data_IF_720611761837
#
_entry.id   IF_720611761837
#
_cell.length_a   1.000
_cell.length_b   1.000
_cell.length_c   1.000
_cell.angle_alpha   90.00
_cell.angle_beta   90.00
_cell.angle_gamma   90.00
#
_symmetry.space_group_name_H-M   'P 1'
#
loop_
_entity.id
_entity.type
_entity.pdbx_description
1 polymer ?
#
# COMPACT_ATOMS: atom_id res chain seq x y z
N UNK A 1 -25.03 -78.22 13.20
CA UNK A 1 -24.25 -78.20 14.37
C UNK A 1 -23.77 -76.21 14.11
N UNK A 2 -24.93 -75.38 14.35
CA UNK A 2 -24.75 -73.95 14.41
C UNK A 2 -23.93 -73.29 15.45
N UNK A 3 -22.97 -72.54 15.62
CA UNK A 3 -22.28 -71.88 16.98
C UNK A 3 -23.05 -70.61 17.05
N UNK A 4 -23.68 -71.06 18.35
CA UNK A 4 -24.57 -70.03 18.78
C UNK A 4 -23.60 -68.37 18.89
N UNK A 5 -22.24 -68.60 18.97
CA UNK A 5 -21.58 -67.29 20.11
C UNK A 5 -20.92 -66.42 18.72
N UNK A 6 -21.24 -66.15 17.53
CA UNK A 6 -20.96 -64.99 16.75
C UNK A 6 -20.98 -63.76 17.36
N UNK A 7 -20.38 -62.99 17.69
CA UNK A 7 -20.90 -61.65 17.89
C UNK A 7 -20.71 -61.03 16.44
N UNK A 8 -22.04 -60.25 16.27
CA UNK A 8 -22.47 -59.00 15.10
C UNK A 8 -21.91 -58.23 15.58
N UNK A 9 -20.45 -57.96 15.21
CA UNK A 9 -19.89 -56.49 15.13
C UNK A 9 -20.51 -56.07 14.25
N UNK A 10 -21.74 -55.16 14.31
CA UNK A 10 -22.11 -54.19 13.00
C UNK A 10 -21.03 -52.97 13.23
N UNK A 11 -20.12 -53.22 11.73
CA UNK A 11 -19.14 -52.19 11.23
C UNK A 11 -20.19 -51.07 10.97
N UNK A 12 -20.48 -49.55 11.90
CA UNK A 12 -20.73 -49.08 11.54
C UNK A 12 -19.54 -47.80 10.85
N UNK A 13 -19.66 -47.79 9.02
CA UNK A 13 -18.66 -47.10 9.01
C UNK A 13 -18.61 -45.48 9.32
N UNK A 14 -17.54 -45.29 9.22
CA UNK A 14 -16.89 -43.42 10.08
C UNK A 14 -18.22 -42.30 9.29
N UNK A 15 -19.04 -41.96 10.03
CA UNK A 15 -19.62 -40.95 9.20
C UNK A 15 -18.65 -40.15 9.32
N UNK A 16 -18.27 -39.70 7.77
CA UNK A 16 -16.83 -38.67 7.54
C UNK A 16 -17.94 -37.11 7.70
N UNK A 17 -17.35 -36.64 8.63
CA UNK A 17 -18.00 -35.29 8.92
C UNK A 17 -18.29 -35.12 7.57
N UNK A 18 -19.48 -34.40 6.98
CA UNK A 18 -19.49 -33.65 5.90
C UNK A 18 -19.48 -32.15 6.06
N UNK A 19 -17.63 -31.81 6.01
CA UNK A 19 -17.15 -30.27 6.31
C UNK A 19 -18.51 -29.42 4.77
N UNK A 20 -19.88 -29.16 5.22
CA UNK A 20 -20.31 -28.49 4.42
C UNK A 20 -19.52 -26.77 4.73
N UNK A 21 -18.81 -27.00 3.43
CA UNK A 21 -17.94 -25.66 3.30
C UNK A 21 -18.99 -24.76 3.74
N UNK A 22 -19.30 -24.45 4.84
CA UNK A 22 -19.44 -22.91 5.03
C UNK A 22 -18.30 -21.84 4.22
N UNK A 23 -18.92 -21.01 3.12
CA UNK A 23 -18.00 -20.39 2.19
C UNK A 23 -18.33 -19.61 3.88
N UNK A 24 -17.05 -19.20 4.37
CA UNK A 24 -16.91 -17.35 5.22
C UNK A 24 -16.93 -16.94 3.91
N UNK A 25 -18.15 -16.13 3.42
CA UNK A 25 -18.48 -15.15 2.86
C UNK A 25 -17.61 -14.06 3.51
N UNK A 26 -16.22 -13.86 3.93
CA UNK A 26 -15.83 -12.42 4.25
C UNK A 26 -16.36 -11.48 3.48
N UNK A 27 -16.98 -10.85 3.78
CA UNK A 27 -17.87 -9.98 3.27
C UNK A 27 -15.90 -8.62 2.85
N UNK A 28 -15.78 -8.84 1.74
CA UNK A 28 -15.27 -7.87 1.27
C UNK A 28 -16.12 -6.80 1.06
N UNK A 29 -15.70 -5.57 2.52
CA UNK A 29 -16.18 -4.39 2.95
C UNK A 29 -16.25 -3.66 1.20
N UNK A 30 -17.42 -3.75 0.65
CA UNK A 30 -17.09 -2.61 -0.46
C UNK A 30 -16.44 -1.37 -0.61
N UNK A 31 -15.11 -2.01 -1.19
CA UNK A 31 -14.08 -0.67 -1.07
C UNK A 31 -15.05 0.57 -1.31
N UNK A 32 -15.19 2.24 -0.53
CA UNK A 32 -15.69 3.22 -0.73
C UNK A 32 -15.56 3.64 -2.70
N UNK A 33 -16.50 4.32 -3.32
CA UNK A 33 -16.44 4.75 -4.41
C UNK A 33 -14.59 5.60 -4.68
N UNK A 34 -14.19 6.53 -3.75
CA UNK A 34 -13.28 6.92 -3.61
C UNK A 34 -11.77 6.17 -3.45
N UNK A 35 -12.06 4.88 -2.49
CA UNK A 35 -11.38 3.87 -2.66
C UNK A 35 -10.75 3.09 -3.92
N UNK A 36 -11.70 2.95 -4.71
CA UNK A 36 -11.88 2.43 -6.06
C UNK A 36 -11.32 3.42 -6.87
N UNK A 37 -11.51 4.68 -6.76
CA UNK A 37 -10.93 5.61 -7.99
C UNK A 37 -9.03 5.37 -7.77
N UNK A 38 -8.92 5.26 -6.51
CA UNK A 38 -7.46 5.62 -6.44
C UNK A 38 -6.79 3.87 -6.33
N UNK A 39 -6.84 3.14 -6.32
CA UNK A 39 -6.98 2.19 -6.33
C UNK A 39 -5.73 0.95 -6.97
N UNK A 40 -5.92 1.73 -8.50
CA UNK A 40 -4.22 1.68 -9.23
C UNK A 40 -3.30 2.49 -8.84
N UNK A 41 -3.75 3.78 -8.45
CA UNK A 41 -2.15 4.37 -8.28
C UNK A 41 -1.51 4.01 -7.07
N UNK A 42 -2.77 3.31 -6.13
CA UNK A 42 -2.03 2.82 -4.38
C UNK A 42 -1.07 1.79 -5.27
N UNK A 43 -2.16 0.92 -5.80
CA UNK A 43 -1.05 -0.48 -6.21
C UNK A 43 0.15 -0.28 -6.90
N UNK A 44 0.31 0.78 -7.93
CA UNK A 44 1.46 1.21 -8.58
C UNK A 44 2.59 1.90 -6.96
N UNK A 45 1.98 2.58 -6.38
CA UNK A 45 3.32 3.35 -5.25
C UNK A 45 3.46 2.01 -4.88
N UNK A 46 2.84 1.46 -4.21
CA UNK A 46 2.67 0.31 -3.29
C UNK A 46 3.85 -0.65 -3.77
N UNK A 47 3.72 -1.16 -5.30
CA UNK A 47 4.90 -2.25 -6.10
C UNK A 47 5.92 -1.23 -6.02
N UNK A 48 6.16 -0.23 -6.60
CA UNK A 48 7.00 0.57 -6.29
C UNK A 48 8.34 0.65 -5.26
N UNK A 49 7.48 0.51 -4.47
CA UNK A 49 8.27 1.03 -2.87
C UNK A 49 8.70 -0.27 -2.00
N UNK A 50 7.78 -1.54 -2.04
CA UNK A 50 7.90 -2.54 -1.18
C UNK A 50 6.85 -2.52 -0.61
N UNK A 51 5.98 -1.64 -0.52
CA UNK A 51 4.20 -1.82 0.79
C UNK A 51 3.44 -2.61 0.37
N UNK A 52 3.17 -3.19 1.65
CA UNK A 52 1.64 -3.60 1.37
C UNK A 52 1.04 -2.60 1.12
N UNK A 53 -0.02 -2.60 -0.26
CA UNK A 53 -1.14 -1.64 -0.38
C UNK A 53 -2.35 -1.39 0.67
N UNK A 54 -2.55 -2.61 1.53
CA UNK A 54 -2.87 -2.33 2.35
C UNK A 54 -2.85 -1.24 4.05
N UNK A 55 -1.48 -1.21 3.33
CA UNK A 55 -0.71 -0.26 4.63
C UNK A 55 -0.98 0.94 4.28
N UNK A 56 -0.85 1.44 2.72
CA UNK A 56 -0.92 2.74 2.22
C UNK A 56 -2.90 3.12 2.24
N UNK A 57 -3.57 2.12 1.99
CA UNK A 57 -4.57 2.10 2.33
C UNK A 57 -5.04 2.55 3.54
N UNK A 58 -4.66 2.33 4.60
CA UNK A 58 -5.00 2.50 5.97
C UNK A 58 -4.25 4.13 6.08
N UNK A 59 -3.35 4.75 5.37
CA UNK A 59 -2.84 5.87 5.95
C UNK A 59 -3.61 6.53 5.65
N UNK A 60 -4.07 6.38 3.88
CA UNK A 60 -4.90 7.51 3.19
C UNK A 60 -5.95 7.57 4.01
N UNK A 61 -6.78 6.67 4.30
CA UNK A 61 -7.96 6.50 5.14
C UNK A 61 -7.69 7.32 6.60
N UNK A 62 -6.60 7.57 6.99
CA UNK A 62 -6.45 8.06 8.33
C UNK A 62 -6.19 9.61 7.89
N UNK A 63 -5.64 9.87 6.79
CA UNK A 63 -4.95 11.34 6.87
C UNK A 63 -6.10 12.19 6.02
N UNK A 64 -6.37 11.50 5.20
CA UNK A 64 -7.57 12.45 4.27
C UNK A 64 -8.98 12.11 4.17
N UNK A 65 -8.97 10.71 4.26
CA UNK A 65 -10.39 9.82 4.08
C UNK A 65 -10.10 10.11 2.19
N UNK A 66 -9.54 9.70 1.60
CA UNK A 66 -9.26 9.88 -0.03
C UNK A 66 -9.51 11.00 -0.27
N UNK A 67 -9.22 12.51 0.24
CA UNK A 67 -9.56 13.71 0.26
C UNK A 67 -8.21 14.34 -0.63
N UNK A 68 -7.91 14.48 -1.71
CA UNK A 68 -6.65 14.43 -2.32
C UNK A 68 -6.37 16.11 -2.64
N UNK A 69 -7.41 16.91 -2.20
CA UNK A 69 -7.25 18.53 -1.86
C UNK A 69 -7.23 18.86 -0.33
N UNK A 70 -6.75 17.70 0.53
CA UNK A 70 -6.70 18.14 2.01
C UNK A 70 -5.62 18.60 2.41
N UNK A 71 -5.64 19.76 3.01
CA UNK A 71 -4.85 20.86 3.57
C UNK A 71 -4.90 20.88 5.07
N UNK A 72 -3.97 20.29 5.72
CA UNK A 72 -4.35 20.60 7.36
C UNK A 72 -3.00 21.12 8.00
N UNK A 73 -3.01 22.48 8.63
CA UNK A 73 -1.50 22.12 9.09
C UNK A 73 0.23 22.37 8.77
N UNK A 74 0.07 22.62 7.47
CA UNK A 74 0.88 22.30 6.21
C UNK A 74 1.13 21.02 6.35
N UNK A 75 0.46 19.85 6.15
CA UNK A 75 0.28 18.82 5.62
C UNK A 75 -0.83 19.14 4.13
N UNK A 76 -0.33 18.08 3.57
CA UNK A 76 -1.06 18.31 2.02
C UNK A 76 -1.37 17.19 1.26
N UNK A 77 -2.33 17.04 0.48
CA UNK A 77 -2.40 15.88 -0.45
C UNK A 77 -3.49 14.69 0.43
N UNK A 78 -3.75 13.44 -0.28
CA UNK A 78 -4.10 12.59 -0.07
C UNK A 78 -3.66 11.72 0.93
N UNK A 79 -2.46 11.89 1.44
CA UNK A 79 -1.48 10.97 2.69
C UNK A 79 -1.09 12.01 3.49
N UNK A 80 -1.51 13.79 3.30
CA UNK A 80 -1.15 14.37 4.22
C UNK A 80 0.51 14.92 4.81
N UNK A 81 0.94 14.63 3.66
CA UNK A 81 2.61 14.90 3.47
C UNK A 81 3.13 16.43 3.45
N UNK A 82 3.79 16.29 4.39
CA UNK A 82 4.96 18.26 4.81
C UNK A 82 5.35 18.14 3.62
N UNK A 83 5.29 19.77 3.06
CA UNK A 83 6.26 20.01 2.46
C UNK A 83 7.79 19.76 2.11
N UNK A 84 8.22 19.94 3.64
CA UNK A 84 10.20 19.63 3.71
C UNK A 84 10.10 18.41 4.06
N UNK A 85 9.45 17.06 4.70
CA UNK A 85 9.56 15.74 3.96
C UNK A 85 9.36 15.50 2.98
N UNK A 86 8.40 16.33 1.83
CA UNK A 86 8.48 15.78 0.34
C UNK A 86 9.77 16.57 -0.43
N UNK A 87 10.19 17.20 0.18
CA UNK A 87 11.68 18.12 -0.16
C UNK A 87 13.00 17.12 0.26
N UNK A 88 12.85 16.48 1.49
CA UNK A 88 13.79 15.81 1.67
C UNK A 88 13.61 14.51 1.26
N UNK A 89 12.84 14.41 0.46
CA UNK A 89 12.49 13.28 -0.69
C UNK A 89 12.85 13.19 -2.11
N UNK A 90 13.05 14.32 -2.22
CA UNK A 90 14.22 15.16 -3.78
C UNK A 90 12.18 15.70 -4.70
N UNK A 91 11.83 16.32 -3.67
CA UNK A 91 10.53 17.16 -4.56
C UNK A 91 11.02 18.68 -4.46
N UNK A 92 10.53 18.80 -5.79
CA UNK A 92 11.25 20.56 -6.31
C UNK A 92 10.01 21.26 -6.62
N UNK A 93 8.60 20.88 -6.34
CA UNK A 93 7.72 21.32 -6.42
C UNK A 93 6.89 22.57 -5.28
N UNK A 94 5.97 23.28 -5.83
CA UNK A 94 5.53 24.17 -4.54
C UNK A 94 4.18 22.96 -3.85
N UNK A 95 4.47 23.33 -2.71
CA UNK A 95 3.00 23.44 -1.84
C UNK A 95 1.81 22.76 -2.75
N UNK A 96 1.16 23.57 -3.42
CA UNK A 96 0.24 23.21 -4.28
C UNK A 96 0.24 21.78 -5.07
N UNK A 97 1.72 21.78 -5.79
CA UNK A 97 1.72 20.34 -6.42
C UNK A 97 1.64 18.94 -5.53
N UNK A 98 1.87 19.24 -4.42
CA UNK A 98 1.19 18.06 -3.51
C UNK A 98 -0.02 17.58 -3.23
N UNK A 99 -1.03 18.31 -3.94
CA UNK A 99 -2.54 18.13 -4.21
C UNK A 99 -2.75 17.41 -5.17
N UNK A 100 -1.86 17.36 -6.16
CA UNK A 100 -2.23 16.27 -6.96
C UNK A 100 -1.79 14.71 -6.76
N UNK A 101 -2.65 13.89 -6.46
CA UNK A 101 -2.66 12.75 -6.05
C UNK A 101 -1.46 11.70 -6.47
N UNK A 102 -1.14 11.75 -7.57
CA UNK A 102 0.27 11.15 -7.72
C UNK A 102 1.93 11.52 -7.84
N UNK A 103 2.24 12.55 -7.43
CA UNK A 103 2.84 13.56 -7.16
C UNK A 103 2.86 13.39 -5.75
N UNK A 104 1.60 13.58 -5.14
CA UNK A 104 1.87 13.12 -3.21
C UNK A 104 2.03 11.64 -2.83
N UNK A 105 1.52 10.75 -3.73
CA UNK A 105 1.73 9.09 -3.72
C UNK A 105 3.19 9.06 -3.83
N UNK A 106 3.64 9.36 -4.81
CA UNK A 106 4.97 9.28 -4.97
C UNK A 106 6.37 9.63 -4.00
N UNK A 107 6.27 10.85 -3.20
CA UNK A 107 6.74 11.13 -1.85
C UNK A 107 6.44 10.47 -0.93
N UNK A 108 4.92 10.57 -0.63
CA UNK A 108 4.41 10.05 0.72
C UNK A 108 4.42 8.33 1.08
N UNK A 109 4.30 7.76 -0.23
CA UNK A 109 4.45 6.21 0.13
C UNK A 109 5.61 5.96 -0.25
N UNK A 110 6.91 6.94 -0.32
CA UNK A 110 8.63 6.43 -0.46
C UNK A 110 8.84 6.71 1.22
N UNK A 111 8.26 7.90 1.49
CA UNK A 111 8.57 8.13 2.99
C UNK A 111 7.66 6.98 4.29
N UNK A 112 6.29 6.25 3.64
CA UNK A 112 5.72 5.49 4.37
C UNK A 112 6.67 3.84 3.92
N UNK A 113 7.47 3.62 3.20
CA UNK A 113 8.32 3.02 3.16
C UNK A 113 9.87 2.70 3.74
N UNK A 114 9.78 3.82 4.59
CA UNK A 114 11.25 4.16 5.38
C UNK A 114 10.38 3.87 7.01
N UNK A 115 9.10 4.27 7.23
CA UNK A 115 8.86 3.94 8.51
C UNK A 115 8.43 2.37 8.39
N UNK A 116 7.86 1.77 7.72
CA UNK A 116 7.75 0.61 7.60
C UNK A 116 9.23 -0.41 7.29
N UNK A 117 10.15 -0.09 6.95
CA UNK A 117 11.31 -0.61 7.19
C UNK A 117 11.53 -0.38 8.56
N UNK A 118 11.98 0.62 9.45
CA UNK A 118 11.66 1.01 10.54
C UNK A 118 11.16 0.61 11.72
N UNK A 119 10.06 -0.04 11.38
CA UNK A 119 8.31 -0.60 12.60
C UNK A 119 9.15 -2.05 12.07
N UNK A 120 9.94 -2.55 11.16
CA UNK A 120 10.16 -3.87 10.72
C UNK A 120 9.18 -4.67 10.55
N UNK A 121 8.34 -4.50 9.55
CA UNK A 121 7.24 -4.93 8.75
C UNK A 121 5.77 -4.67 9.89
N UNK A 122 6.04 -4.07 10.91
CA UNK A 122 4.62 -3.74 11.80
C UNK A 122 3.87 -2.80 11.18
N UNK A 123 2.54 -3.29 10.94
CA UNK A 123 1.98 -2.16 10.12
C UNK A 123 1.07 -0.98 11.32
N UNK A 124 0.98 -1.31 12.44
CA UNK A 124 0.79 -0.22 13.57
C UNK A 124 1.93 0.56 13.65
N UNK A 125 2.94 0.10 14.22
CA UNK A 125 3.90 0.71 14.24
C UNK A 125 4.35 2.07 12.89
N UNK A 126 4.52 0.92 12.38
CA UNK A 126 4.69 1.88 10.39
C UNK A 126 3.97 3.47 10.32
N UNK A 127 2.51 3.22 10.68
CA UNK A 127 1.35 4.15 10.48
C UNK A 127 2.10 5.30 12.09
N UNK A 128 1.75 4.81 12.95
CA UNK A 128 2.63 5.75 14.17
C UNK A 128 3.62 6.31 13.67
N UNK A 129 4.73 5.65 13.08
CA UNK A 129 6.41 6.40 12.78
C UNK A 129 6.37 7.10 11.22
N UNK A 130 4.94 6.82 10.42
CA UNK A 130 4.69 7.81 9.38
C UNK A 130 4.26 8.98 9.87
N UNK A 131 3.14 9.14 10.58
CA UNK A 131 2.37 10.46 11.79
C UNK A 131 3.47 11.16 12.47
N UNK A 132 4.29 10.55 13.25
CA UNK A 132 5.08 11.31 14.28
C UNK A 132 6.26 11.48 14.07
N UNK A 133 6.74 10.89 12.45
CA UNK A 133 8.34 10.29 12.39
C UNK A 133 9.06 9.54 12.69
N UNK A 134 10.17 9.36 12.00
CA UNK A 134 10.80 7.65 12.36
C UNK A 134 12.37 8.15 12.83
N UNK A 135 13.25 9.57 12.68
CA UNK A 135 14.46 9.53 12.44
C UNK A 135 15.64 8.79 12.94
N UNK A 136 15.04 8.84 14.31
CA UNK A 136 16.09 7.81 15.51
C UNK A 136 15.71 6.55 15.13
N UNK A 137 14.52 5.92 14.69
CA UNK A 137 14.70 4.55 14.54
C UNK A 137 14.88 4.12 13.32
N UNK A 138 15.48 4.77 12.21
CA UNK A 138 15.73 4.81 10.90
C UNK A 138 17.68 4.81 11.67
N UNK A 139 18.01 5.44 11.91
CA UNK A 139 19.42 5.88 12.62
C UNK A 139 19.99 4.72 13.32
N UNK A 140 19.20 3.91 14.41
CA UNK A 140 19.36 2.76 14.81
C UNK A 140 19.41 1.80 13.85
N UNK A 141 18.74 1.48 13.19
CA UNK A 141 18.73 0.34 11.86
C UNK A 141 19.58 1.25 10.87
N UNK A 142 20.50 1.60 11.22
CA UNK A 142 21.70 2.01 10.25
C UNK A 142 21.25 2.67 8.78
N UNK A 143 20.11 3.11 8.78
CA UNK A 143 19.96 3.93 7.58
C UNK A 143 19.08 5.43 7.71
N UNK A 144 19.33 6.17 6.41
CA UNK A 144 18.83 7.81 6.34
C UNK A 144 16.89 7.59 6.27
N UNK A 145 16.43 8.26 7.41
CA UNK A 145 14.70 7.88 6.77
C UNK A 145 14.63 8.79 5.49
N UNK A 146 15.44 9.76 4.71
CA UNK A 146 15.70 10.37 3.89
C UNK A 146 16.51 9.84 2.73
N UNK A 147 17.22 9.39 3.47
CA UNK A 147 18.01 8.57 2.36
C UNK A 147 16.85 7.79 0.97
N UNK A 148 16.90 8.29 -0.18
CA UNK A 148 16.05 8.33 -1.08
C UNK A 148 16.74 6.80 -1.66
N UNK A 149 16.04 6.30 -2.04
CA UNK A 149 16.42 5.05 -2.79
C UNK A 149 16.49 5.30 -3.90
N UNK A 150 16.65 6.09 -4.31
CA UNK A 150 17.04 7.06 -5.51
C UNK A 150 17.81 6.51 -6.50
N UNK A 151 18.96 5.13 -5.61
CA UNK A 151 19.55 3.79 -7.12
C UNK A 151 19.02 3.10 -6.93
N UNK A 152 17.64 2.60 -6.88
CA UNK A 152 16.38 1.08 -7.10
C UNK A 152 15.13 1.77 -8.12
N UNK A 153 15.20 2.88 -8.53
CA UNK A 153 13.86 3.40 -9.38
C UNK A 153 14.32 4.65 -10.34
N UNK A 154 15.25 4.88 -10.66
CA UNK A 154 15.49 6.02 -11.54
C UNK A 154 13.74 4.84 -12.80
N UNK A 155 12.99 6.15 -12.99
CA UNK A 155 11.57 5.66 -14.08
C UNK A 155 12.52 5.29 -15.41
N UNK A 156 12.07 4.31 -15.56
CA UNK A 156 12.54 3.50 -16.95
C UNK A 156 11.92 4.58 -17.96
N UNK A 157 12.81 5.34 -18.59
CA UNK A 157 12.61 6.56 -19.83
C UNK A 157 11.90 5.86 -20.40
N UNK A 158 10.31 6.89 -20.24
CA UNK A 158 9.06 6.64 -21.16
C UNK A 158 9.77 6.57 -22.42
N UNK A 159 9.99 6.11 -23.56
CA UNK A 159 10.19 6.30 -24.77
C UNK A 159 9.72 7.63 -25.09
N UNK A 160 10.19 8.44 -25.42
CA UNK A 160 9.79 9.71 -26.21
C UNK A 160 8.73 9.76 -27.16
N UNK A 161 7.39 9.88 -26.99
CA UNK A 161 6.42 9.98 -27.80
C UNK A 161 7.39 10.34 -29.65
N UNK A 162 7.53 9.57 -30.58
CA UNK A 162 8.12 10.18 -31.86
C UNK A 162 6.78 10.75 -32.59
N UNK A 163 6.54 12.12 -32.95
CA UNK A 163 5.91 12.31 -33.15
C UNK A 163 5.74 11.81 -34.61
N UNK A 164 4.66 11.25 -35.35
CA UNK A 164 4.93 11.22 -36.78
C UNK A 164 5.51 12.62 -37.74
N UNK A 165 6.22 12.63 -38.70
CA UNK A 165 6.68 13.46 -39.25
C UNK A 165 5.97 14.14 -40.10
N UNK A 166 5.18 15.18 -40.50
CA UNK A 166 4.21 15.82 -41.23
C UNK A 166 4.89 15.67 -42.43
N UNK A 167 4.29 14.86 -43.24
CA UNK A 167 4.61 14.61 -45.12
C UNK A 167 4.42 16.08 -45.28
N UNK A 168 5.09 16.65 -45.93
CA UNK A 168 5.06 17.98 -46.88
C UNK A 168 4.35 17.59 -47.77
N UNK A 169 3.03 18.36 -48.60
CA UNK A 169 2.96 17.19 -49.61
C UNK A 169 2.93 18.85 -50.17
N UNK A 170 4.08 18.50 -51.58
CA UNK A 170 4.14 19.64 -52.71
C UNK A 170 3.36 18.88 -53.62
#
# INVERSE_FOLDING_TARGET
MQDPYAPSYGWQAPVQPTFTAAVVRRRVAAASPNQTQFASLVSTHAQANGVPESLVHRVIMRESRYNPRAVSRGNYGIMQIRLGTARAMGYTGSAAGLLDPNTNMTYAVRYLAGAYRAAGGNHNRAVSYYAGGYYYQAKRRGFSPYATQARAAAPAAVPAFVQPRRAAMF
#
